data_IF_415247924570
#
_entry.id   IF_415247924570
#
_cell.length_a   1.000
_cell.length_b   1.000
_cell.length_c   1.000
_cell.angle_alpha   90.00
_cell.angle_beta   90.00
_cell.angle_gamma   90.00
#
_symmetry.space_group_name_H-M   'P 1'
#
loop_
_entity.id
_entity.type
_entity.pdbx_description
1 polymer ?
#
# COMPACT_ATOMS: atom_id res chain seq x y z
N UNK A 1 -4.88 7.61 -48.32
CA UNK A 1 -4.76 6.62 -48.95
C UNK A 1 -5.29 5.60 -47.69
N UNK A 2 -6.53 4.76 -48.02
CA UNK A 2 -6.65 4.22 -46.71
C UNK A 2 -6.41 2.35 -47.14
N UNK A 3 -5.51 2.33 -46.29
CA UNK A 3 -5.23 0.46 -46.64
C UNK A 3 -5.56 -0.56 -45.38
N UNK A 4 -6.49 -0.98 -46.03
CA UNK A 4 -7.08 -2.14 -45.09
C UNK A 4 -6.34 -3.37 -44.48
N UNK A 5 -6.75 -3.54 -43.16
CA UNK A 5 -5.95 -4.76 -42.59
C UNK A 5 -6.35 -6.32 -43.44
N UNK A 6 -5.80 -7.11 -43.45
CA UNK A 6 -6.23 -8.70 -43.27
C UNK A 6 -6.32 -9.42 -41.97
N UNK A 7 -7.48 -9.57 -41.49
CA UNK A 7 -7.71 -10.82 -40.63
C UNK A 7 -7.70 -12.29 -40.78
N UNK A 8 -7.33 -12.66 -40.09
CA UNK A 8 -6.31 -14.09 -39.25
C UNK A 8 -6.98 -15.21 -40.45
N UNK A 9 -6.29 -16.83 -40.43
CA UNK A 9 -6.77 -17.88 -40.72
C UNK A 9 -7.02 -18.74 -39.56
N UNK A 10 -8.00 -19.27 -39.73
CA UNK A 10 -9.00 -20.27 -38.68
C UNK A 10 -8.32 -21.54 -38.96
N UNK A 11 -7.33 -21.76 -37.92
CA UNK A 11 -7.06 -23.16 -38.34
C UNK A 11 -7.77 -24.67 -37.75
N UNK A 12 -8.47 -25.08 -38.48
CA UNK A 12 -9.62 -25.96 -38.30
C UNK A 12 -9.09 -27.62 -37.17
N UNK A 13 -10.19 -27.73 -36.25
CA UNK A 13 -10.56 -29.21 -35.91
C UNK A 13 -9.87 -30.28 -36.49
N UNK A 14 -8.91 -31.22 -35.66
CA UNK A 14 -8.57 -32.72 -36.33
C UNK A 14 -9.08 -32.67 -34.77
N UNK A 15 -9.75 -33.89 -35.25
CA UNK A 15 -10.81 -35.51 -34.14
C UNK A 15 -9.81 -36.40 -34.38
N UNK A 16 -8.88 -36.83 -33.20
CA UNK A 16 -8.55 -38.23 -33.39
C UNK A 16 -7.78 -38.75 -32.36
N UNK A 17 -8.22 -40.08 -31.49
CA UNK A 17 -8.56 -41.23 -32.13
C UNK A 17 -8.84 -41.51 -30.66
N UNK A 18 -9.66 -42.63 -30.94
CA UNK A 18 -10.11 -43.77 -29.36
C UNK A 18 -9.01 -44.59 -28.98
N UNK A 19 -8.48 -44.43 -27.78
CA UNK A 19 -8.02 -45.79 -27.07
C UNK A 19 -8.42 -46.24 -25.88
N UNK A 20 -9.66 -46.74 -25.61
CA UNK A 20 -9.96 -47.63 -24.73
C UNK A 20 -8.78 -48.45 -24.24
N UNK A 21 -8.44 -48.56 -23.14
CA UNK A 21 -7.92 -49.97 -22.43
C UNK A 21 -7.48 -49.41 -20.81
N UNK A 22 -8.83 -50.60 -20.68
CA UNK A 22 -9.03 -51.06 -18.95
C UNK A 22 -8.65 -52.58 -18.76
N UNK A 23 -7.83 -53.23 -17.97
CA UNK A 23 -7.77 -52.83 -16.34
C UNK A 23 -6.20 -53.43 -15.86
N UNK A 24 -6.27 -52.68 -14.62
CA UNK A 24 -5.78 -53.80 -13.39
C UNK A 24 -4.62 -53.26 -12.45
N UNK A 25 -5.55 -53.32 -11.26
CA UNK A 25 -4.47 -53.02 -9.71
C UNK A 25 -3.04 -52.56 -10.30
N UNK A 26 -3.40 -51.26 -9.51
CA UNK A 26 -2.31 -50.93 -8.74
C UNK A 26 -3.14 -50.18 -7.28
N UNK A 27 -2.27 -50.47 -6.26
CA UNK A 27 -2.69 -50.29 -4.92
C UNK A 27 -3.10 -48.34 -4.28
N UNK A 28 -4.16 -47.86 -4.25
CA UNK A 28 -4.00 -46.69 -3.89
C UNK A 28 -3.16 -46.48 -2.45
N UNK A 29 -2.18 -46.07 -2.66
CA UNK A 29 -1.15 -45.69 -1.34
C UNK A 29 -1.89 -44.26 -1.43
N UNK A 30 -2.73 -44.36 -0.48
CA UNK A 30 -3.26 -42.49 0.28
C UNK A 30 -1.68 -42.20 0.69
N UNK A 31 -1.66 -41.32 -0.26
CA UNK A 31 -0.55 -39.97 -0.45
C UNK A 31 -1.10 -39.53 0.91
N UNK A 32 -0.70 -39.44 2.37
CA UNK A 32 -0.53 -38.56 2.85
C UNK A 32 -0.12 -37.18 2.41
N UNK A 33 -0.08 -36.97 1.82
CA UNK A 33 0.10 -35.61 0.93
C UNK A 33 -0.34 -34.48 2.44
N UNK A 34 0.97 -33.88 2.65
CA UNK A 34 0.96 -32.60 3.70
C UNK A 34 0.27 -31.76 2.69
N UNK A 35 -0.74 -31.78 2.26
CA UNK A 35 -1.20 -30.97 1.31
C UNK A 35 -1.73 -29.24 2.07
N UNK A 36 -0.01 -28.65 2.33
CA UNK A 36 -0.15 -27.48 2.56
C UNK A 36 -1.35 -26.56 1.80
N UNK A 37 -2.67 -26.18 2.66
CA UNK A 37 -3.96 -25.40 2.19
C UNK A 37 -3.36 -24.64 0.93
N UNK A 38 -4.28 -24.33 -0.05
CA UNK A 38 -3.82 -23.39 -0.80
C UNK A 38 -4.63 -21.94 -1.06
N UNK A 39 -3.42 -21.27 -0.02
CA UNK A 39 -3.68 -19.67 0.26
C UNK A 39 -4.75 -19.23 -1.07
N UNK A 40 -6.13 -19.07 -0.83
CA UNK A 40 -6.84 -18.19 -1.67
C UNK A 40 -6.69 -16.58 -1.93
N UNK A 41 -6.21 -15.79 -0.88
CA UNK A 41 -6.20 -14.74 -0.97
C UNK A 41 -5.71 -14.33 0.88
N UNK A 42 -5.26 -13.01 0.79
CA UNK A 42 -4.84 -12.98 2.59
C UNK A 42 -5.67 -11.20 2.47
N UNK A 43 -6.69 -11.19 3.48
CA UNK A 43 -7.31 -9.44 3.43
C UNK A 43 -6.79 -9.27 4.78
N UNK A 44 -6.38 -8.24 4.67
CA UNK A 44 -5.34 -7.44 5.58
C UNK A 44 -6.98 -6.23 6.04
N UNK A 45 -6.98 -6.23 6.88
CA UNK A 45 -8.19 -5.58 8.06
C UNK A 45 -7.63 -4.44 7.91
N UNK A 46 -8.33 -3.63 7.47
CA UNK A 46 -7.34 -2.24 7.10
C UNK A 46 -7.90 -1.21 8.25
N UNK A 47 -8.48 -1.95 9.12
CA UNK A 47 -9.12 -1.00 10.54
C UNK A 47 -8.26 -0.66 11.45
N UNK A 48 -6.87 -1.07 11.02
CA UNK A 48 -5.62 -0.34 12.37
C UNK A 48 -4.66 0.39 11.09
N UNK A 49 -3.17 0.50 11.91
CA UNK A 49 -1.77 1.15 10.61
C UNK A 49 -1.62 0.00 10.64
N UNK A 50 -1.04 -0.29 9.26
CA UNK A 50 -0.15 -1.17 8.79
C UNK A 50 0.92 -1.31 9.15
N UNK A 51 1.70 -0.09 9.25
CA UNK A 51 2.80 0.24 10.08
C UNK A 51 2.99 1.05 11.42
N UNK A 52 4.12 1.05 11.93
CA UNK A 52 4.55 1.66 13.53
C UNK A 52 4.28 2.85 12.97
N UNK A 53 3.91 3.88 13.87
CA UNK A 53 3.95 5.38 13.42
C UNK A 53 5.07 5.81 13.12
N UNK A 54 5.89 6.67 13.05
CA UNK A 54 7.11 7.27 12.40
C UNK A 54 7.58 8.59 12.32
N UNK A 55 6.30 9.16 12.36
CA UNK A 55 6.72 10.31 12.58
C UNK A 55 6.75 11.24 13.72
N UNK A 56 7.08 11.77 14.28
CA UNK A 56 7.22 12.85 15.30
C UNK A 56 6.68 13.98 14.90
N UNK A 57 5.40 14.19 15.36
CA UNK A 57 4.31 15.23 15.01
C UNK A 57 4.57 16.51 15.83
N UNK A 58 4.65 16.16 17.32
CA UNK A 58 5.31 17.28 17.81
C UNK A 58 6.36 18.35 17.76
N UNK A 59 7.59 17.03 16.64
CA UNK A 59 9.16 17.87 16.71
C UNK A 59 8.73 18.77 15.07
N UNK A 60 7.54 18.26 14.52
CA UNK A 60 7.59 18.96 12.98
C UNK A 60 6.59 20.30 13.38
N UNK A 61 5.41 20.07 14.37
CA UNK A 61 4.81 20.83 14.06
C UNK A 61 5.71 22.18 15.06
N UNK A 62 6.88 22.19 16.05
CA UNK A 62 7.59 22.65 16.48
C UNK A 62 8.57 23.62 15.41
N UNK A 63 9.17 22.87 14.12
CA UNK A 63 9.63 22.93 13.25
C UNK A 63 9.19 23.99 12.43
N UNK A 64 7.98 23.54 12.01
CA UNK A 64 6.94 24.49 10.74
C UNK A 64 6.61 25.92 11.76
N UNK A 65 6.35 25.95 13.19
CA UNK A 65 5.96 27.04 13.66
C UNK A 65 6.69 27.84 14.74
N UNK A 66 7.80 27.11 15.64
CA UNK A 66 8.70 27.52 16.57
C UNK A 66 7.70 27.09 17.20
N UNK A 67 9.08 26.81 18.97
CA UNK A 67 8.51 26.41 20.33
C UNK A 67 6.90 27.34 21.01
N UNK A 68 7.43 28.53 20.49
CA UNK A 68 6.46 29.61 21.45
C UNK A 68 5.06 29.43 20.78
N UNK A 69 5.08 29.54 19.09
CA UNK A 69 3.51 29.62 19.16
C UNK A 69 3.22 27.69 19.02
N UNK A 70 3.81 27.11 18.73
CA UNK A 70 3.70 25.38 18.92
C UNK A 70 2.91 25.70 20.58
N UNK A 71 3.64 26.17 21.47
CA UNK A 71 3.06 25.76 22.81
C UNK A 71 1.53 26.68 23.21
N UNK A 72 1.52 27.94 22.59
CA UNK A 72 0.60 28.89 22.77
C UNK A 72 -0.81 27.93 22.28
N UNK A 73 -0.76 27.16 20.67
CA UNK A 73 -1.64 26.86 20.12
C UNK A 73 -1.84 25.41 20.87
N UNK A 74 -1.34 24.64 21.44
CA UNK A 74 -1.52 23.57 21.94
C UNK A 74 -2.11 23.70 23.65
N UNK A 75 -1.89 24.82 24.18
CA UNK A 75 -2.91 25.34 25.29
C UNK A 75 -4.10 25.67 24.93
N UNK A 76 -4.16 26.32 24.11
CA UNK A 76 -6.07 26.53 23.33
C UNK A 76 -6.75 25.16 22.73
N UNK A 77 -5.93 24.68 21.94
CA UNK A 77 -6.46 23.09 21.51
C UNK A 77 -6.05 21.83 21.69
N UNK A 78 -6.67 21.18 23.09
CA UNK A 78 -6.57 19.80 23.61
C UNK A 78 -6.75 18.83 22.34
N UNK A 79 -7.11 19.51 21.40
CA UNK A 79 -8.05 17.59 20.45
C UNK A 79 -6.68 17.89 19.11
N UNK A 80 -5.87 18.99 18.97
CA UNK A 80 -4.67 19.31 18.53
C UNK A 80 -4.30 20.11 17.28
N UNK A 81 -3.64 19.94 16.93
CA UNK A 81 -3.54 21.52 15.73
C UNK A 81 -2.98 21.09 14.34
N UNK A 82 -4.23 20.82 13.77
CA UNK A 82 -4.74 21.12 11.96
C UNK A 82 -3.27 22.02 11.43
N UNK A 83 -2.06 21.48 11.45
CA UNK A 83 -1.26 22.31 11.00
C UNK A 83 -1.28 22.56 9.60
N UNK A 84 -1.99 22.05 8.36
CA UNK A 84 -2.21 22.53 7.09
C UNK A 84 -2.88 23.70 6.94
N UNK A 85 -4.11 23.39 7.75
CA UNK A 85 -4.99 24.53 7.45
C UNK A 85 -4.59 25.76 8.60
N UNK A 86 -3.50 26.25 9.42
CA UNK A 86 -3.10 27.10 9.59
C UNK A 86 -2.37 27.44 8.71
N UNK A 87 -1.10 27.00 8.42
CA UNK A 87 -0.13 27.15 7.06
C UNK A 87 -0.92 27.70 6.35
N UNK A 88 -1.96 27.92 5.75
CA UNK A 88 -2.96 28.59 4.45
C UNK A 88 -2.71 29.67 4.69
N UNK A 89 -3.05 30.04 5.47
CA UNK A 89 -3.10 31.49 5.77
C UNK A 89 -1.89 32.66 5.75
N UNK A 90 -0.48 31.76 5.46
CA UNK A 90 0.39 32.19 5.59
C UNK A 90 0.68 33.05 4.25
N UNK A 91 2.15 33.76 4.12
CA UNK A 91 2.75 34.36 2.62
C UNK A 91 3.23 33.29 2.17
N UNK A 92 2.90 33.33 0.86
CA UNK A 92 4.15 32.47 0.00
C UNK A 92 5.21 31.77 0.25
N UNK A 93 6.06 32.72 1.05
CA UNK A 93 7.70 32.07 1.08
C UNK A 93 7.17 31.38 2.33
N UNK A 94 6.78 31.93 3.74
CA UNK A 94 6.44 30.94 4.82
C UNK A 94 5.79 29.87 4.29
N UNK A 95 4.66 29.85 3.59
CA UNK A 95 3.85 28.53 3.30
C UNK A 95 4.95 27.46 2.85
N UNK A 96 6.17 27.71 1.90
CA UNK A 96 6.74 26.96 1.13
C UNK A 96 7.64 26.46 2.14
N UNK A 97 7.87 27.59 2.74
CA UNK A 97 9.08 26.72 3.99
C UNK A 97 8.61 25.97 4.61
N UNK A 98 7.19 25.70 5.30
CA UNK A 98 6.76 25.35 6.09
C UNK A 98 6.17 23.68 5.30
N UNK A 99 6.06 23.77 4.30
CA UNK A 99 6.44 22.61 2.90
C UNK A 99 7.44 21.62 3.07
N UNK A 100 8.33 22.65 2.73
CA UNK A 100 9.57 21.37 2.93
C UNK A 100 10.16 21.14 4.09
N UNK A 101 9.42 21.65 4.67
CA UNK A 101 10.14 21.25 6.70
C UNK A 101 9.33 19.99 6.36
N UNK A 102 7.65 19.77 6.55
CA UNK A 102 7.22 18.33 6.36
C UNK A 102 7.81 17.65 5.55
N UNK A 103 7.71 18.36 4.27
CA UNK A 103 8.19 16.65 3.21
C UNK A 103 9.52 16.29 3.97
N UNK A 104 10.22 17.20 4.36
CA UNK A 104 11.47 16.40 5.14
C UNK A 104 11.53 15.71 6.39
N UNK A 105 10.21 15.50 6.91
CA UNK A 105 9.89 14.35 8.19
C UNK A 105 9.33 14.01 7.56
N UNK A 106 8.30 13.46 6.65
CA UNK A 106 7.49 12.42 5.54
C UNK A 106 8.50 12.09 5.14
N UNK A 107 9.59 12.52 4.20
CA UNK A 107 10.85 11.70 4.10
C UNK A 107 11.22 10.65 4.73
N UNK A 108 11.67 11.32 5.85
CA UNK A 108 12.53 10.75 7.39
C UNK A 108 11.57 9.38 7.69
N UNK A 109 10.60 10.01 8.00
CA UNK A 109 8.94 8.65 8.30
C UNK A 109 9.27 8.07 7.36
N UNK A 110 9.33 7.91 6.11
CA UNK A 110 9.38 6.84 5.15
C UNK A 110 10.48 5.81 5.23
N UNK A 111 11.53 6.54 5.70
CA UNK A 111 12.86 6.03 5.65
C UNK A 111 12.74 5.21 7.09
N UNK A 112 12.23 5.17 7.73
CA UNK A 112 12.10 4.51 8.64
C UNK A 112 10.87 3.67 8.78
N UNK A 113 9.77 3.65 7.71
CA UNK A 113 8.72 2.84 8.12
C UNK A 113 9.04 1.49 8.49
N UNK A 114 8.40 0.98 9.42
CA UNK A 114 8.44 -0.58 10.13
C UNK A 114 6.81 -0.66 9.89
N UNK A 115 6.79 -1.88 9.32
CA UNK A 115 5.53 -3.12 9.47
C UNK A 115 5.52 -3.33 10.64
N UNK A 116 3.28 -2.99 11.26
CA UNK A 116 3.24 -2.92 12.52
C UNK A 116 3.34 -4.80 12.95
N UNK A 117 3.98 -5.18 13.98
CA UNK A 117 4.25 -6.20 14.54
C UNK A 117 3.04 -6.71 14.80
N UNK A 118 2.53 -8.25 14.04
CA UNK A 118 1.32 -8.98 13.81
C UNK A 118 1.35 -10.61 13.23
#
# INVERSE_FOLDING_TARGET
>A
MLRSLPRPPIFSRALMSRSAVTPAGTTVVAATGNSKARLRGVVFDMDGTLTVPVIDFPAMYKAVLGEEQYNSMKSQNPSGIDILHHIQTWNPVQQQKAYEIIADFERQGLDRLQIMPG
#
